data_IF_872056873267
#
_entry.id   IF_872056873267
#
_cell.length_a   1.000
_cell.length_b   1.000
_cell.length_c   1.000
_cell.angle_alpha   90.00
_cell.angle_beta   90.00
_cell.angle_gamma   90.00
#
_symmetry.space_group_name_H-M   'P 1'
#
loop_
_entity.id
_entity.type
_entity.pdbx_description
1 polymer ?
#
# COMPACT_ATOMS: atom_id res chain seq x y z
N UNK A 1 -16.12 13.72 -16.21
CA UNK A 1 -15.02 13.68 -15.01
C UNK A 1 -14.65 12.43 -14.22
N UNK A 2 -15.29 11.47 -13.75
CA UNK A 2 -15.32 10.52 -13.35
C UNK A 2 -14.76 9.47 -14.28
N UNK A 3 -15.13 8.91 -15.43
CA UNK A 3 -14.95 8.19 -16.28
C UNK A 3 -13.40 8.20 -16.24
N UNK A 4 -12.99 9.58 -17.09
CA UNK A 4 -11.78 9.97 -17.18
C UNK A 4 -10.46 9.67 -15.97
N UNK A 5 -11.19 9.87 -14.61
CA UNK A 5 -10.72 9.65 -13.44
C UNK A 5 -9.93 8.26 -12.95
N UNK A 6 -11.22 7.55 -13.40
CA UNK A 6 -11.00 5.89 -13.15
C UNK A 6 -10.15 5.38 -14.37
N UNK A 7 -10.43 5.94 -15.27
CA UNK A 7 -9.63 5.59 -16.67
C UNK A 7 -7.87 5.85 -16.28
N UNK A 8 -7.52 7.12 -15.56
CA UNK A 8 -6.13 6.93 -15.38
C UNK A 8 -5.92 6.22 -14.13
N UNK A 9 -6.51 6.04 -13.33
CA UNK A 9 -6.34 5.04 -11.83
C UNK A 9 -5.98 3.44 -12.58
N UNK A 10 -7.06 3.32 -13.26
CA UNK A 10 -6.59 1.88 -13.91
C UNK A 10 -5.43 1.95 -14.71
N UNK A 11 -5.24 2.95 -15.38
CA UNK A 11 -3.61 2.66 -15.94
C UNK A 11 -2.88 3.02 -14.89
N UNK A 12 -2.78 3.38 -14.32
CA UNK A 12 -1.61 3.64 -13.34
C UNK A 12 -1.60 2.52 -12.61
N UNK A 13 -2.41 1.63 -12.39
CA UNK A 13 -2.42 0.48 -11.71
C UNK A 13 -1.49 -0.34 -12.87
N UNK A 14 -2.10 -0.65 -14.01
CA UNK A 14 -1.08 -1.66 -15.17
C UNK A 14 -0.19 -0.74 -15.05
N UNK A 15 0.25 0.41 -15.11
CA UNK A 15 1.96 0.63 -15.90
C UNK A 15 2.75 0.31 -14.35
N UNK A 16 2.50 0.50 -13.41
CA UNK A 16 2.98 0.18 -12.08
C UNK A 16 3.11 -1.51 -11.61
N UNK A 17 1.63 -2.07 -11.80
CA UNK A 17 1.85 -3.79 -12.07
C UNK A 17 3.03 -4.12 -13.66
N UNK A 18 3.10 -3.50 -14.52
CA UNK A 18 4.17 -3.63 -15.59
C UNK A 18 5.83 -3.72 -15.34
N UNK A 19 5.55 -2.24 -14.72
CA UNK A 19 6.77 -2.14 -14.23
C UNK A 19 7.24 -2.65 -13.05
N UNK A 20 6.65 -3.41 -11.90
CA UNK A 20 7.26 -3.60 -10.87
C UNK A 20 7.59 -5.30 -11.74
N UNK A 21 6.93 -6.01 -12.39
CA UNK A 21 7.03 -7.00 -13.55
C UNK A 21 8.33 -7.31 -13.85
N UNK A 22 8.48 -6.26 -14.49
CA UNK A 22 9.70 -5.75 -15.15
C UNK A 22 10.65 -5.88 -14.61
N UNK A 23 10.95 -5.02 -12.93
CA UNK A 23 12.07 -5.39 -12.05
C UNK A 23 11.94 -6.43 -12.01
N UNK A 24 11.24 -7.37 -11.38
CA UNK A 24 11.11 -8.76 -11.38
C UNK A 24 12.50 -9.14 -12.60
N UNK A 25 11.70 -8.96 -13.36
CA UNK A 25 12.73 -9.81 -14.67
C UNK A 25 13.89 -9.50 -14.37
N UNK A 26 14.07 -8.32 -14.34
CA UNK A 26 16.02 -7.64 -14.73
C UNK A 26 16.20 -7.68 -13.19
N UNK A 27 15.74 -8.44 -12.12
CA UNK A 27 16.34 -8.84 -11.09
C UNK A 27 16.93 -10.29 -10.93
N UNK A 28 16.16 -11.00 -11.66
CA UNK A 28 16.33 -12.30 -12.32
C UNK A 28 17.37 -12.47 -13.23
N UNK A 29 17.85 -11.96 -14.54
CA UNK A 29 18.29 -11.96 -15.81
C UNK A 29 19.48 -10.82 -15.54
N UNK A 30 19.25 -10.43 -15.22
CA UNK A 30 20.50 -8.85 -15.65
C UNK A 30 21.51 -8.55 -14.38
N UNK A 31 22.88 -8.75 -14.84
CA UNK A 31 23.77 -8.57 -14.00
C UNK A 31 23.64 -8.85 -12.27
N UNK A 32 23.51 -10.30 -12.45
CA UNK A 32 22.96 -11.52 -11.03
C UNK A 32 24.53 -11.83 -10.80
N UNK A 33 25.23 -11.18 -9.44
CA UNK A 33 26.26 -11.13 -9.09
C UNK A 33 25.88 -12.25 -7.42
N UNK A 34 27.06 -12.24 -7.08
CA UNK A 34 27.22 -13.10 -5.32
C UNK A 34 27.48 -11.85 -4.35
N UNK A 35 27.03 -11.03 -4.22
CA UNK A 35 27.25 -9.86 -3.64
C UNK A 35 26.09 -9.82 -2.16
N UNK A 36 25.73 -10.58 -2.19
CA UNK A 36 24.59 -10.51 -0.87
C UNK A 36 25.28 -11.45 0.20
N UNK A 37 25.31 -11.81 1.68
CA UNK A 37 25.05 -12.73 2.24
C UNK A 37 25.38 -13.99 2.12
N UNK A 38 26.27 -15.02 2.22
CA UNK A 38 26.66 -16.12 2.17
C UNK A 38 26.38 -16.51 0.49
N UNK A 39 27.07 -15.38 -0.13
CA UNK A 39 27.22 -15.10 -1.53
C UNK A 39 26.00 -15.44 -1.93
N UNK A 40 25.35 -15.30 -1.26
CA UNK A 40 23.53 -15.09 -2.19
C UNK A 40 23.67 -14.37 -3.49
N UNK A 41 23.18 -14.48 -4.70
CA UNK A 41 23.14 -13.75 -5.79
C UNK A 41 21.97 -12.73 -5.74
N UNK A 42 22.23 -11.39 -5.99
CA UNK A 42 21.21 -10.00 -6.11
C UNK A 42 21.47 -9.69 -7.42
N UNK A 43 20.55 -9.09 -8.03
CA UNK A 43 19.97 -8.97 -9.69
C UNK A 43 20.60 -7.21 -9.40
N UNK A 44 20.72 -6.99 -10.79
CA UNK A 44 21.08 -5.50 -10.92
C UNK A 44 22.28 -5.31 -9.75
N UNK A 45 23.38 -5.90 -9.85
CA UNK A 45 24.31 -6.16 -8.75
C UNK A 45 25.25 -4.68 -8.24
N UNK A 46 25.55 -4.23 -9.56
CA UNK A 46 26.43 -2.96 -9.83
C UNK A 46 25.44 -1.74 -9.49
N UNK A 47 24.09 -1.66 -9.52
CA UNK A 47 23.33 -0.79 -8.97
C UNK A 47 23.17 -0.13 -7.36
N UNK A 48 22.49 -1.65 -7.08
CA UNK A 48 22.83 -2.22 -5.61
C UNK A 48 23.97 -1.68 -5.15
N UNK A 49 25.26 -2.41 -5.18
CA UNK A 49 26.27 -2.49 -4.37
C UNK A 49 26.79 -0.71 -4.35
N UNK A 50 26.37 -0.52 -5.58
CA UNK A 50 27.09 1.14 -5.35
C UNK A 50 26.11 2.18 -4.46
N UNK A 51 24.76 1.60 -4.79
CA UNK A 51 24.30 2.00 -3.48
C UNK A 51 24.46 2.17 -2.30
N UNK A 52 24.20 0.82 -1.86
CA UNK A 52 24.55 0.25 -0.64
C UNK A 52 26.21 1.08 -0.22
N UNK A 53 27.10 0.76 -0.49
CA UNK A 53 28.48 1.11 -0.41
C UNK A 53 27.96 3.00 0.34
N UNK A 54 27.17 3.66 -0.21
CA UNK A 54 26.98 5.12 -0.18
C UNK A 54 25.79 5.35 1.03
N UNK A 55 24.97 4.72 0.91
CA UNK A 55 23.59 4.43 2.07
C UNK A 55 24.30 4.01 3.52
N UNK A 56 25.69 3.21 3.11
CA UNK A 56 25.87 2.37 4.62
C UNK A 56 24.56 2.00 5.55
N UNK A 57 25.66 1.70 6.63
CA UNK A 57 24.45 1.14 7.44
C UNK A 57 24.18 2.38 8.91
N UNK A 58 22.79 2.08 9.36
CA UNK A 58 22.53 3.14 9.71
C UNK A 58 21.12 2.40 11.00
N UNK A 59 21.78 1.53 11.98
CA UNK A 59 20.55 1.06 12.85
C UNK A 59 19.33 2.09 13.73
N UNK A 60 19.67 3.47 13.88
CA UNK A 60 19.05 4.54 13.90
C UNK A 60 17.57 4.44 13.07
N UNK A 61 18.05 4.58 11.79
CA UNK A 61 17.20 5.06 10.65
C UNK A 61 16.26 3.42 10.80
N UNK A 62 16.83 2.23 11.12
CA UNK A 62 16.03 1.03 11.29
C UNK A 62 15.24 1.04 12.28
N UNK A 63 15.77 1.32 13.47
CA UNK A 63 14.94 1.31 14.38
C UNK A 63 13.53 2.57 14.13
N UNK A 64 13.95 3.63 13.71
CA UNK A 64 12.60 4.92 13.67
C UNK A 64 11.77 4.56 12.39
N UNK A 65 12.37 3.50 11.24
CA UNK A 65 11.54 2.91 10.34
C UNK A 65 10.56 1.58 10.63
N UNK A 66 11.10 0.90 11.81
CA UNK A 66 10.30 0.09 12.32
C UNK A 66 9.17 1.02 13.28
N UNK A 67 9.57 1.70 14.16
CA UNK A 67 8.33 2.31 14.45
C UNK A 67 7.62 3.06 14.46
N UNK A 68 7.59 3.31 13.14
CA UNK A 68 6.91 3.96 12.34
C UNK A 68 5.88 2.60 11.83
N UNK A 69 6.41 1.80 11.42
CA UNK A 69 6.30 0.64 11.06
C UNK A 69 4.33 -0.27 12.12
N UNK A 70 5.02 0.15 13.19
CA UNK A 70 4.29 -0.10 14.32
C UNK A 70 3.23 0.62 14.27
N UNK A 71 2.87 1.82 14.13
CA UNK A 71 2.24 3.12 14.11
C UNK A 71 1.27 2.58 12.81
N UNK A 72 1.84 2.84 12.07
CA UNK A 72 1.43 2.37 10.44
C UNK A 72 0.24 0.90 11.03
N UNK A 73 0.61 0.07 11.40
CA UNK A 73 -0.30 -1.05 11.70
C UNK A 73 -1.37 -0.63 12.73
N UNK A 74 -1.10 0.61 13.83
CA UNK A 74 -2.07 0.93 14.86
C UNK A 74 -3.08 1.44 14.05
N UNK A 75 -2.90 2.56 13.46
CA UNK A 75 -3.68 3.03 12.28
C UNK A 75 -4.68 2.03 11.00
N UNK A 76 -4.18 0.88 10.83
CA UNK A 76 -4.67 -0.11 10.62
C UNK A 76 -5.80 -0.47 11.42
N UNK A 77 -5.39 -1.25 12.33
CA UNK A 77 -6.26 -1.45 13.73
C UNK A 77 -7.08 -0.45 13.92
N UNK A 78 -7.06 0.62 13.75
CA UNK A 78 -7.99 1.46 13.68
C UNK A 78 -9.23 1.71 13.08
N UNK A 79 -8.63 1.49 11.91
CA UNK A 79 -10.08 1.25 10.52
C UNK A 79 -10.32 -0.16 10.75
N UNK A 80 -9.67 -0.87 11.32
CA UNK A 80 -10.72 -2.17 11.50
C UNK A 80 -11.46 -1.94 12.80
N UNK A 81 -11.13 -1.39 13.98
CA UNK A 81 -11.88 -1.31 15.16
C UNK A 81 -13.16 -0.40 14.63
N UNK A 82 -12.86 0.61 13.46
CA UNK A 82 -14.38 1.19 12.95
C UNK A 82 -15.04 0.75 12.29
N UNK A 83 -14.84 -0.19 11.38
CA UNK A 83 -15.24 -0.96 10.73
C UNK A 83 -16.11 -1.93 11.79
N UNK A 84 -16.03 -2.58 12.43
CA UNK A 84 -16.42 -3.94 13.75
C UNK A 84 -17.08 -2.92 14.36
N UNK A 85 -16.82 -1.53 14.92
CA UNK A 85 -17.68 -0.60 15.67
C UNK A 85 -19.26 -0.25 14.60
N UNK A 86 -19.45 0.02 13.59
CA UNK A 86 -20.13 0.05 12.63
C UNK A 86 -21.07 -1.12 12.36
N UNK A 87 -20.54 -2.49 12.15
CA UNK A 87 -21.01 -3.26 12.21
C UNK A 87 -21.82 -3.70 13.77
N UNK A 88 -21.69 -3.94 14.70
CA UNK A 88 -22.09 -3.70 15.88
C UNK A 88 -23.10 -3.08 16.19
N UNK A 89 -22.82 -1.97 16.24
CA UNK A 89 -23.72 -0.92 16.11
C UNK A 89 -24.95 -0.84 15.29
N UNK A 90 -24.81 -0.88 13.68
CA UNK A 90 -25.80 -1.51 12.51
C UNK A 90 -26.45 -2.75 12.61
N UNK A 91 -26.10 -3.24 13.26
CA UNK A 91 -26.25 -4.83 13.18
C UNK A 91 -26.35 -5.78 11.60
N UNK A 92 -25.97 -5.06 10.85
CA UNK A 92 -25.87 -5.31 9.15
C UNK A 92 -24.76 -5.10 8.47
N UNK A 93 -23.92 -6.16 7.68
CA UNK A 93 -22.52 -5.86 7.03
C UNK A 93 -22.96 -4.97 5.65
N UNK A 94 -24.11 -4.99 5.38
CA UNK A 94 -25.17 -4.12 4.40
C UNK A 94 -24.84 -2.98 4.74
N UNK A 95 -25.01 -2.60 6.26
CA UNK A 95 -24.94 -1.05 6.41
C UNK A 95 -23.73 -0.49 7.07
N UNK A 96 -22.42 -1.34 6.60
CA UNK A 96 -20.98 -0.88 7.05
C UNK A 96 -20.70 -0.30 5.58
N UNK A 97 -19.74 1.02 5.82
CA UNK A 97 -19.44 1.78 4.99
C UNK A 97 -18.65 1.00 3.71
N UNK A 98 -18.68 1.26 2.53
CA UNK A 98 -18.62 0.53 1.81
C UNK A 98 -16.76 0.75 1.09
N UNK A 99 -16.81 1.74 2.03
CA UNK A 99 -14.87 2.09 1.57
C UNK A 99 -14.41 1.81 2.45
N UNK A 100 -15.00 0.79 3.52
CA UNK A 100 -14.08 0.05 4.57
C UNK A 100 -14.00 -1.03 4.19
N UNK A 101 -14.86 -1.79 3.30
CA UNK A 101 -14.74 -2.57 2.63
C UNK A 101 -13.82 -3.19 1.55
N UNK A 102 -13.48 -1.57 1.01
CA UNK A 102 -12.45 -1.51 0.10
C UNK A 102 -11.05 -1.79 0.87
N UNK A 103 -11.05 -1.28 1.98
CA UNK A 103 -9.87 -0.89 2.90
C UNK A 103 -9.01 -1.89 3.23
N UNK A 104 -10.35 -3.12 3.45
CA UNK A 104 -9.97 -3.93 3.99
C UNK A 104 -9.53 -4.86 2.85
N UNK A 105 -10.23 -4.95 1.61
CA UNK A 105 -9.67 -5.26 0.38
C UNK A 105 -8.52 -5.19 0.69
N UNK A 106 -8.17 -3.97 0.42
CA UNK A 106 -6.32 -3.27 0.16
C UNK A 106 -5.44 -3.76 1.06
N UNK A 107 -5.83 -3.80 2.52
CA UNK A 107 -4.95 -4.50 3.50
C UNK A 107 -4.56 -6.17 3.52
N UNK A 108 -5.93 -6.60 2.78
CA UNK A 108 -5.79 -8.13 2.61
C UNK A 108 -4.65 -8.51 1.47
N UNK A 109 -4.98 -7.60 0.18
CA UNK A 109 -4.10 -7.56 -0.83
C UNK A 109 -2.60 -7.49 -0.42
N UNK A 110 -2.62 -6.22 0.37
CA UNK A 110 -0.92 -6.21 1.21
C UNK A 110 0.22 -7.24 1.47
N UNK A 111 -0.78 -7.84 2.43
CA UNK A 111 -0.64 -9.21 3.20
C UNK A 111 -0.45 -10.56 2.72
N UNK A 112 -1.16 -10.62 1.23
CA UNK A 112 -1.32 -11.69 0.38
C UNK A 112 0.11 -11.40 -0.44
N UNK A 113 0.51 -9.97 -0.82
CA UNK A 113 1.85 -9.48 -1.24
C UNK A 113 3.21 -10.38 -0.55
N UNK A 114 2.56 -9.60 0.57
CA UNK A 114 4.09 -10.14 1.25
C UNK A 114 4.45 -11.37 1.72
N UNK A 115 3.42 -12.30 1.97
CA UNK A 115 3.17 -13.50 2.32
C UNK A 115 3.92 -14.76 0.63
N UNK A 116 3.61 -13.82 -0.21
CA UNK A 116 3.73 -13.95 -1.20
C UNK A 116 5.38 -14.41 -1.74
N UNK A 117 6.42 -13.43 -1.35
CA UNK A 117 7.55 -12.75 -1.87
C UNK A 117 8.05 -13.46 -0.44
N UNK A 118 7.75 -13.31 0.88
CA UNK A 118 8.27 -14.12 1.54
C UNK A 118 8.42 -15.74 1.07
N UNK A 119 7.64 -16.32 0.66
CA UNK A 119 8.03 -17.76 -0.05
C UNK A 119 8.66 -17.94 -1.56
N UNK A 120 8.32 -16.69 -2.57
CA UNK A 120 8.81 -16.93 -3.78
C UNK A 120 10.15 -15.63 -3.31
N UNK A 121 11.24 -16.06 -2.96
CA UNK A 121 12.29 -14.93 -2.42
C UNK A 121 13.16 -14.51 -3.91
N UNK A 122 12.82 -12.98 -3.99
CA UNK A 122 13.96 -12.48 -5.35
C UNK A 122 15.02 -12.07 -4.91
N UNK A 123 15.59 -11.37 -3.95
CA UNK A 123 16.67 -11.32 -3.48
C UNK A 123 16.33 -11.21 -1.95
N UNK A 124 17.92 -11.72 -1.04
CA UNK A 124 17.88 -11.99 0.51
C UNK A 124 18.46 -10.21 1.02
N UNK A 125 18.55 -9.82 1.83
CA UNK A 125 18.99 -8.88 2.29
C UNK A 125 20.52 -8.31 2.19
N UNK A 126 20.99 -7.76 2.48
CA UNK A 126 22.58 -7.20 1.79
C UNK A 126 23.29 -7.83 3.60
N UNK A 127 22.57 -7.95 4.46
CA UNK A 127 23.30 -8.16 5.47
C UNK A 127 22.08 -9.40 6.37
N UNK A 128 22.79 -10.26 6.96
CA UNK A 128 22.35 -10.96 8.17
C UNK A 128 21.99 -9.98 9.23
N UNK A 129 20.77 -10.25 9.63
CA UNK A 129 19.70 -8.91 10.75
C UNK A 129 19.65 -9.62 12.31
N UNK A 130 19.53 -11.12 11.98
CA UNK A 130 19.30 -12.15 13.29
C UNK A 130 20.12 -13.16 12.80
N UNK A 131 21.29 -13.69 13.39
CA UNK A 131 21.83 -14.89 13.12
C UNK A 131 21.23 -15.91 13.24
N UNK A 132 19.88 -16.58 14.18
CA UNK A 132 18.91 -17.43 14.78
C UNK A 132 18.24 -17.46 13.38
N UNK A 133 17.92 -16.35 12.97
CA UNK A 133 16.73 -16.62 11.38
C UNK A 133 17.81 -16.77 10.07
N UNK A 134 18.85 -16.65 10.39
CA UNK A 134 19.64 -16.59 8.74
C UNK A 134 19.32 -15.56 7.26
N UNK A 135 19.35 -15.82 6.52
CA UNK A 135 18.82 -14.73 5.43
C UNK A 135 17.74 -14.51 5.27
N UNK A 136 17.40 -13.52 5.38
CA UNK A 136 15.46 -13.18 5.34
C UNK A 136 15.50 -12.50 3.95
N UNK A 137 14.22 -13.26 3.18
CA UNK A 137 13.80 -12.45 1.85
C UNK A 137 13.72 -10.73 2.01
N UNK A 138 14.22 -9.86 0.91
CA UNK A 138 14.44 -8.17 0.95
C UNK A 138 13.16 -7.62 0.15
N UNK A 139 13.15 -8.56 -1.07
CA UNK A 139 12.66 -7.63 -2.23
C UNK A 139 10.73 -8.14 -2.21
N UNK A 140 9.38 -7.40 -2.67
CA UNK A 140 9.90 -6.14 -2.38
C UNK A 140 9.87 -5.86 -0.55
N UNK A 141 10.70 -3.97 -0.34
CA UNK A 141 10.76 -4.49 1.09
C UNK A 141 9.28 -3.67 1.87
N UNK A 142 9.16 -4.74 2.65
CA UNK A 142 7.77 -5.18 3.60
C UNK A 142 7.52 -3.65 4.44
N UNK A 143 8.54 -3.24 4.85
CA UNK A 143 8.28 -1.59 5.58
C UNK A 143 7.65 -0.91 4.61
N UNK A 144 8.27 -0.48 3.71
CA UNK A 144 7.98 0.08 2.18
C UNK A 144 6.78 -0.15 1.87
N UNK A 145 6.20 -0.70 1.60
CA UNK A 145 4.63 -1.53 0.81
C UNK A 145 3.85 -0.87 2.05
N UNK A 146 4.48 -1.58 3.32
CA UNK A 146 2.90 -1.52 4.56
C UNK A 146 2.84 0.07 4.56
N UNK A 147 4.55 1.07 5.06
CA UNK A 147 4.30 2.49 5.17
C UNK A 147 3.24 3.61 4.22
N UNK A 148 3.84 2.96 2.77
CA UNK A 148 2.93 3.54 1.74
C UNK A 148 1.56 3.34 1.79
N UNK A 149 1.50 1.94 1.72
CA UNK A 149 -0.34 1.34 1.57
C UNK A 149 -1.07 2.05 2.90
N UNK A 150 -0.80 1.80 4.18
CA UNK A 150 -1.64 2.50 5.03
C UNK A 150 -1.37 3.82 5.40
N UNK A 151 -0.23 4.64 5.39
CA UNK A 151 -0.23 6.05 5.52
C UNK A 151 -1.02 6.55 4.48
N UNK A 152 -0.73 6.64 2.88
CA UNK A 152 -1.63 7.09 1.82
C UNK A 152 -3.14 6.89 1.69
N UNK A 153 -3.56 5.39 2.40
CA UNK A 153 -5.04 5.26 2.03
C UNK A 153 -5.23 5.53 3.83
N UNK A 154 -4.99 5.67 4.59
CA UNK A 154 -5.21 6.57 6.03
C UNK A 154 -5.99 7.84 5.81
N UNK A 155 -4.76 8.89 5.44
CA UNK A 155 -4.80 9.83 4.11
C UNK A 155 -5.81 10.44 3.08
N UNK A 156 -5.93 8.88 2.55
CA UNK A 156 -7.22 9.32 1.36
C UNK A 156 -8.48 9.44 2.37
N UNK A 157 -8.59 8.20 3.35
CA UNK A 157 -9.97 8.22 4.37
C UNK A 157 -10.32 9.42 5.16
N UNK A 158 -9.25 10.27 5.48
CA UNK A 158 -9.80 11.20 6.16
C UNK A 158 -10.10 12.00 5.67
N UNK A 159 -9.25 12.61 4.12
CA UNK A 159 -9.97 13.75 3.52
C UNK A 159 -11.60 13.26 2.60
N UNK A 160 -11.88 12.06 3.26
CA UNK A 160 -13.54 11.60 2.74
C UNK A 160 -14.25 11.55 4.32
N UNK A 161 -13.84 11.36 5.37
CA UNK A 161 -14.63 11.63 6.39
C UNK A 161 -14.28 12.82 6.78
N UNK A 162 -13.63 13.49 7.08
CA UNK A 162 -13.55 15.09 8.03
C UNK A 162 -13.93 15.85 6.59
N UNK A 163 -14.85 16.41 7.22
CA UNK A 163 -15.27 17.56 6.57
C UNK A 163 -14.56 19.31 6.97
N UNK A 164 -14.28 19.28 7.90
CA UNK A 164 -13.37 20.35 8.90
C UNK A 164 -11.62 20.39 7.90
N UNK A 165 -11.57 21.17 7.03
CA UNK A 165 -10.38 21.34 6.53
C UNK A 165 -9.14 21.84 7.02
N UNK A 166 -9.60 22.43 8.65
CA UNK A 166 -8.54 23.16 9.30
C UNK A 166 -7.64 21.92 9.99
N UNK A 167 -8.79 20.96 10.20
CA UNK A 167 -8.36 19.61 10.57
C UNK A 167 -7.71 18.74 9.55
N UNK A 168 -8.50 18.42 8.38
CA UNK A 168 -7.96 17.34 7.65
C UNK A 168 -6.55 17.64 6.64
N UNK A 169 -6.23 19.48 6.43
CA UNK A 169 -4.96 19.36 6.19
C UNK A 169 -3.81 18.76 6.69
N UNK A 170 -3.69 19.04 7.76
CA UNK A 170 -2.48 19.01 8.87
C UNK A 170 -2.20 17.21 8.67
N UNK A 171 -3.84 16.65 9.47
CA UNK A 171 -3.80 15.21 9.48
C UNK A 171 -2.70 14.52 7.74
N UNK A 172 -3.38 14.78 7.13
CA UNK A 172 -2.95 14.28 5.75
C UNK A 172 -1.67 14.71 5.17
N UNK A 173 -0.88 15.57 5.78
CA UNK A 173 0.10 16.13 5.46
C UNK A 173 1.13 14.97 6.44
N UNK A 174 0.91 15.57 7.59
CA UNK A 174 1.43 14.62 8.74
C UNK A 174 1.56 13.01 8.57
N UNK A 175 0.59 12.16 7.74
CA UNK A 175 0.34 10.87 7.31
C UNK A 175 1.32 10.84 5.62
N UNK A 176 1.31 12.10 5.04
CA UNK A 176 2.00 12.16 3.82
C UNK A 176 3.84 12.19 4.10
N UNK A 177 4.12 12.65 5.30
CA UNK A 177 5.50 13.23 6.15
C UNK A 177 5.93 12.05 6.48
N UNK A 178 5.03 10.69 7.34
CA UNK A 178 5.48 9.67 8.09
C UNK A 178 5.99 8.72 7.50
N UNK A 179 5.11 8.78 5.85
CA UNK A 179 4.87 7.90 4.53
C UNK A 179 6.69 7.96 4.32
N UNK A 180 6.54 9.73 4.15
CA UNK A 180 7.93 9.78 3.25
C UNK A 180 9.27 9.92 4.23
N UNK A 181 9.02 9.86 5.75
CA UNK A 181 10.28 9.60 6.53
C UNK A 181 10.47 8.22 7.03
N UNK A 182 9.41 7.13 6.71
CA UNK A 182 9.63 5.78 6.44
C UNK A 182 10.39 5.35 5.61
N UNK A 183 9.75 5.35 4.47
CA UNK A 183 10.78 5.51 3.12
C UNK A 183 11.93 5.62 2.92
N UNK A 184 12.23 6.70 3.33
CA UNK A 184 13.42 7.78 3.52
C UNK A 184 14.37 6.58 4.41
N UNK A 185 13.64 6.45 5.36
CA UNK A 185 14.85 5.61 7.27
C UNK A 185 15.13 4.14 6.36
N UNK A 186 14.35 3.70 5.58
CA UNK A 186 14.61 2.19 4.85
C UNK A 186 15.36 2.57 3.80
N UNK A 187 15.38 3.50 2.88
CA UNK A 187 16.06 3.39 1.88
C UNK A 187 17.59 3.79 2.28
N UNK A 188 18.16 4.45 3.65
CA UNK A 188 19.39 4.77 3.90
C UNK A 188 19.86 3.93 5.45
N UNK A 189 18.68 3.29 5.58
CA UNK A 189 18.96 2.12 6.46
C UNK A 189 20.49 0.92 6.53
N UNK A 190 20.65 0.80 4.97
CA UNK A 190 21.32 -0.20 4.85
C UNK A 190 20.88 -1.88 4.58
N UNK A 191 19.59 -1.66 5.14
CA UNK A 191 18.61 -3.31 5.49
C UNK A 191 18.15 -3.58 4.22
N UNK A 192 18.46 -3.18 3.19
CA UNK A 192 17.49 -3.55 1.96
C UNK A 192 18.09 -2.51 0.55
N UNK A 193 18.46 -3.56 -0.22
CA UNK A 193 18.59 -3.18 -1.51
C UNK A 193 17.83 -1.70 -1.90
N UNK A 194 18.49 -0.82 -2.85
CA UNK A 194 17.87 0.30 -4.08
C UNK A 194 16.48 -0.70 -4.38
N UNK A 195 16.20 -1.87 -5.41
CA UNK A 195 15.76 -2.24 -5.96
C UNK A 195 14.56 -3.03 -4.76
N UNK A 196 14.67 -3.55 -3.68
CA UNK A 196 13.31 -3.56 -3.10
C UNK A 196 12.79 -2.37 -2.05
N UNK A 197 13.44 -1.80 -2.04
CA UNK A 197 12.70 0.16 -2.38
C UNK A 197 11.55 0.61 -3.44
N UNK A 198 12.30 0.27 -4.89
CA UNK A 198 11.43 0.43 -5.87
C UNK A 198 10.53 -0.36 -6.35
N UNK A 199 10.71 -1.93 -6.19
CA UNK A 199 9.22 -2.66 -6.02
C UNK A 199 8.56 -2.39 -5.21
N UNK A 200 8.58 -1.94 -3.61
CA UNK A 200 8.15 -1.83 -2.59
C UNK A 200 7.05 -0.59 -2.91
N UNK A 201 7.79 0.52 -3.89
CA UNK A 201 7.03 1.87 -4.16
C UNK A 201 6.11 1.38 -5.19
N UNK A 202 6.41 0.67 -6.11
CA UNK A 202 6.09 0.43 -7.77
C UNK A 202 4.34 -0.80 -7.04
N UNK A 203 4.64 -1.50 -5.98
CA UNK A 203 3.74 -2.46 -5.97
C UNK A 203 2.49 -1.53 -5.32
N UNK A 204 2.84 -0.78 -3.85
CA UNK A 204 1.77 0.06 -3.27
C UNK A 204 1.06 1.18 -3.67
N UNK A 205 1.93 1.84 -5.10
CA UNK A 205 1.31 2.35 -5.66
C UNK A 205 0.04 2.09 -6.84
N UNK A 206 0.39 0.75 -7.43
CA UNK A 206 -0.70 -0.21 -8.12
C UNK A 206 -1.94 -0.34 -6.68
N UNK A 207 -1.50 -1.30 -6.04
CA UNK A 207 -2.34 -1.50 -4.67
C UNK A 207 -3.72 -0.03 -4.53
N UNK A 208 -2.82 0.81 -4.48
CA UNK A 208 -3.72 2.11 -3.51
C UNK A 208 -4.26 3.06 -5.12
N UNK A 209 -3.96 2.92 -6.35
CA UNK A 209 -4.73 2.75 -8.00
C UNK A 209 -5.56 1.72 -7.62
N UNK A 210 -5.68 0.71 -7.90
CA UNK A 210 -7.40 -0.21 -7.40
C UNK A 210 -7.89 0.26 -6.19
N UNK A 211 -7.23 0.18 -5.02
CA UNK A 211 -8.14 0.87 -3.61
C UNK A 211 -9.23 2.32 -4.42
N UNK A 212 -8.40 3.09 -4.86
CA UNK A 212 -9.26 4.60 -5.26
C UNK A 212 -9.93 4.03 -6.08
N UNK A 213 -9.85 2.49 -7.30
CA UNK A 213 -10.80 2.90 -8.28
C UNK A 213 -12.17 1.83 -8.01
N UNK A 214 -12.21 0.97 -7.01
CA UNK A 214 -13.04 0.06 -6.06
C UNK A 214 -13.88 0.90 -5.27
N UNK A 215 -13.01 2.19 -4.80
CA UNK A 215 -14.14 2.75 -3.43
C UNK A 215 -15.12 3.94 -4.94
N UNK A 216 -14.30 4.56 -6.05
CA UNK A 216 -15.02 4.98 -7.29
C UNK A 216 -16.29 3.85 -7.67
N UNK A 217 -15.87 3.08 -7.58
CA UNK A 217 -17.09 2.00 -8.13
C UNK A 217 -18.36 1.73 -7.44
N UNK A 218 -18.04 1.38 -5.96
CA UNK A 218 -19.03 1.22 -5.06
C UNK A 218 -19.38 2.65 -4.59
N UNK A 219 -19.29 4.01 -4.90
CA UNK A 219 -19.72 5.29 -4.66
C UNK A 219 -20.75 5.19 -5.92
N UNK A 220 -20.38 4.94 -7.00
CA UNK A 220 -21.09 5.23 -8.40
C UNK A 220 -22.61 3.93 -8.20
N UNK A 221 -21.91 2.92 -7.77
CA UNK A 221 -23.31 1.69 -7.91
C UNK A 221 -23.91 2.07 -6.20
N UNK A 222 -23.79 2.99 -5.28
CA UNK A 222 -24.69 3.01 -4.35
C UNK A 222 -25.95 4.56 -5.32
N UNK A 223 -24.91 5.85 -5.88
CA UNK A 223 -25.82 6.49 -6.35
C UNK A 223 -26.81 6.33 -7.45
N UNK A 224 -26.37 5.26 -7.72
CA UNK A 224 -27.24 4.87 -9.39
C UNK A 224 -28.72 4.08 -8.37
N UNK A 225 -28.26 2.86 -7.66
CA UNK A 225 -29.33 2.26 -6.58
C UNK A 225 -30.11 3.87 -5.99
N UNK A 226 -29.67 4.36 -5.71
CA UNK A 226 -30.14 5.70 -4.63
C UNK A 226 -31.66 6.48 -5.94
N UNK A 227 -30.96 6.60 -7.18
CA UNK A 227 -31.20 7.24 -8.43
C UNK A 227 -32.53 6.13 -8.70
N UNK A 228 -32.30 5.09 -8.92
CA UNK A 228 -33.09 4.29 -9.41
C UNK A 228 -34.53 4.28 -8.43
N UNK A 229 -34.47 4.23 -7.15
CA UNK A 229 -35.50 3.72 -5.93
C UNK A 229 -36.51 5.48 -5.47
N UNK A 230 -35.72 6.32 -6.40
CA UNK A 230 -36.66 7.71 -6.39
C UNK A 230 -37.40 8.03 -7.78
N UNK A 231 -36.77 7.23 -9.21
CA UNK A 231 -38.11 6.75 -10.01
C UNK A 231 -39.57 6.25 -9.97
N UNK A 232 -39.46 5.07 -8.76
CA UNK A 232 -40.11 4.24 -8.38
C UNK A 232 -41.93 4.95 -7.62
N UNK A 233 -41.89 5.26 -7.20
CA UNK A 233 -42.91 6.77 -6.57
C UNK A 233 -42.87 7.23 -7.57
N UNK A 234 -42.54 7.91 -8.45
CA UNK A 234 -43.05 9.01 -9.54
C UNK A 234 -43.88 7.95 -10.51
N UNK A 235 -43.59 7.13 -11.32
CA UNK A 235 -44.31 6.13 -12.25
C UNK A 235 -45.45 5.63 -11.43
N UNK A 236 -45.78 5.44 -10.06
CA UNK A 236 -46.77 4.72 -9.26
C UNK A 236 -48.18 5.95 -9.13
N UNK A 237 -47.41 7.40 -8.80
CA UNK A 237 -48.33 8.89 -9.03
C UNK A 237 -48.91 9.08 -10.65
N UNK A 238 -48.23 8.66 -11.32
CA UNK A 238 -49.05 8.84 -12.75
C UNK A 238 -49.71 8.17 -13.22
N UNK A 239 -49.70 6.51 -12.92
CA UNK A 239 -50.48 5.48 -13.16
C UNK A 239 -52.12 5.89 -12.30
N UNK A 240 -52.10 6.62 -11.37
CA UNK A 240 -53.46 6.22 -10.63
C UNK A 240 -53.56 7.72 -10.72
N UNK A 241 -53.83 8.80 -12.09
CA UNK A 241 -54.51 9.55 -12.23
C UNK A 241 -55.03 9.25 -14.01
#
# INVERSE_FOLDING_TARGET
>A
MSSLRNRRRSLTAGICIGLFLLLIILLKTVDVRPIGPMSSSVGLAALNDAFNRVAGRHEGLERVSDLLGKLALLIAAGFACLGLYQLVTRKSLKKVDADLFALAGLYAALVLVYVFFEKCVINYRPLILDEAKGMEPSFPSSHTMLSVVIFLSAAYEVRRRLKDVTIQKPVCIALAALCAVTVLCRLFSGVHWLTDILGGLLISAALLSLHRLAVSRFARKKRAKKAAAKKVPAKRAEVRR
#
